data_IF_877432339677
#
_entry.id   IF_877432339677
#
_cell.length_a   1.000
_cell.length_b   1.000
_cell.length_c   1.000
_cell.angle_alpha   90.00
_cell.angle_beta   90.00
_cell.angle_gamma   90.00
#
_symmetry.space_group_name_H-M   'P 1'
#
loop_
_entity.id
_entity.type
_entity.pdbx_description
1 polymer ?
#
# COMPACT_ATOMS: atom_id res chain seq x y z
N UNK A 1 29.17 -45.40 -18.91
CA UNK A 1 28.63 -43.87 -18.53
C UNK A 1 27.20 -43.92 -19.43
N UNK A 2 25.80 -43.51 -18.83
CA UNK A 2 24.95 -42.64 -19.49
C UNK A 2 24.84 -41.58 -18.62
N UNK A 3 24.70 -40.09 -18.96
CA UNK A 3 24.71 -38.84 -18.73
C UNK A 3 22.85 -38.92 -17.58
N UNK A 4 23.08 -38.99 -15.98
CA UNK A 4 21.48 -38.88 -15.67
C UNK A 4 21.28 -37.71 -16.46
N UNK A 5 19.16 -38.10 -16.35
CA UNK A 5 18.84 -36.99 -16.58
C UNK A 5 18.80 -35.69 -15.44
N UNK A 6 19.16 -34.73 -15.77
CA UNK A 6 19.05 -33.11 -15.22
C UNK A 6 17.35 -33.19 -15.12
N UNK A 7 17.26 -33.31 -14.12
CA UNK A 7 15.71 -32.42 -13.70
C UNK A 7 15.78 -31.39 -13.05
N UNK A 8 14.83 -30.45 -13.80
CA UNK A 8 15.47 -28.88 -14.08
C UNK A 8 14.95 -28.60 -12.27
N UNK A 9 15.69 -27.48 -11.89
CA UNK A 9 16.03 -26.97 -10.40
C UNK A 9 15.09 -25.98 -10.90
N UNK A 10 14.11 -25.92 -10.63
CA UNK A 10 12.97 -25.21 -9.49
C UNK A 10 11.88 -24.15 -10.68
N UNK A 11 11.08 -24.47 -10.73
CA UNK A 11 9.94 -23.27 -11.23
C UNK A 11 9.69 -22.87 -10.45
N UNK A 12 10.35 -21.86 -9.57
CA UNK A 12 10.07 -20.71 -8.99
C UNK A 12 8.65 -20.01 -8.95
N UNK A 13 7.91 -20.47 -8.11
CA UNK A 13 6.82 -19.72 -7.88
C UNK A 13 7.18 -18.59 -7.69
N UNK A 14 7.46 -17.47 -8.35
CA UNK A 14 7.61 -16.24 -8.83
C UNK A 14 6.09 -15.29 -8.17
N UNK A 15 5.20 -15.56 -7.52
CA UNK A 15 4.40 -14.90 -6.99
C UNK A 15 4.84 -13.59 -5.82
N UNK A 16 5.49 -12.49 -6.78
CA UNK A 16 5.31 -11.20 -6.25
C UNK A 16 4.65 -10.81 -5.28
N UNK A 17 4.79 -10.66 -4.00
CA UNK A 17 3.64 -10.30 -3.00
C UNK A 17 3.87 -8.80 -2.60
N UNK A 18 3.10 -7.86 -2.58
CA UNK A 18 3.38 -6.33 -2.44
C UNK A 18 2.41 -6.33 -1.26
N UNK A 19 2.91 -5.50 -0.78
CA UNK A 19 2.05 -5.02 0.32
C UNK A 19 1.81 -3.60 0.47
N UNK A 20 0.93 -2.96 1.01
CA UNK A 20 0.25 -1.34 1.06
C UNK A 20 -0.57 -1.41 2.36
N UNK A 21 0.16 -0.83 3.08
CA UNK A 21 -0.40 -0.52 4.29
C UNK A 21 -0.94 0.86 4.49
N UNK A 22 -1.73 2.06 4.53
CA UNK A 22 -1.53 3.14 4.75
C UNK A 22 -2.90 3.58 5.75
N UNK A 23 -2.45 4.34 6.57
CA UNK A 23 -3.52 4.75 7.97
C UNK A 23 -2.87 6.12 8.35
N UNK A 24 -2.66 6.61 9.30
CA UNK A 24 -3.03 7.78 9.94
C UNK A 24 -2.71 7.91 11.64
N UNK A 25 -2.28 8.75 12.21
CA UNK A 25 -1.77 8.83 13.44
C UNK A 25 -2.39 8.06 14.32
N UNK A 26 -3.58 7.58 14.12
CA UNK A 26 -4.86 7.34 15.37
C UNK A 26 -4.79 5.90 15.01
N UNK A 27 -4.28 4.94 13.88
CA UNK A 27 -3.82 3.44 13.37
C UNK A 27 -2.67 3.32 13.69
N UNK A 28 -2.22 3.96 14.22
CA UNK A 28 -0.42 3.47 14.69
C UNK A 28 -0.46 2.06 15.19
N UNK A 29 -1.19 1.61 15.94
CA UNK A 29 -1.01 0.37 16.75
C UNK A 29 -1.58 -0.50 16.14
N UNK A 30 -2.46 -0.41 15.34
CA UNK A 30 -3.26 -1.25 14.32
C UNK A 30 -1.80 -1.86 13.16
N UNK A 31 -1.18 -0.80 12.50
CA UNK A 31 0.03 -0.79 11.49
C UNK A 31 1.00 -1.55 12.06
N UNK A 32 1.61 -1.03 13.54
CA UNK A 32 2.38 -2.21 14.14
C UNK A 32 1.97 -3.42 14.09
N UNK A 33 1.10 -3.75 14.48
CA UNK A 33 0.70 -5.32 14.74
C UNK A 33 0.79 -5.58 13.00
N UNK A 34 0.08 -5.06 12.23
CA UNK A 34 0.30 -5.37 11.16
C UNK A 34 2.19 -6.05 10.45
N UNK A 35 2.60 -4.51 10.98
CA UNK A 35 4.17 -4.63 10.26
C UNK A 35 4.44 -5.94 11.02
N UNK A 36 3.98 -6.78 12.04
CA UNK A 36 4.97 -7.33 13.22
C UNK A 36 3.90 -9.07 12.89
N UNK A 37 2.92 -8.96 11.86
CA UNK A 37 2.80 -10.52 11.04
C UNK A 37 3.24 -10.28 9.93
N UNK A 38 3.64 -9.37 9.38
CA UNK A 38 4.34 -9.69 8.43
C UNK A 38 6.01 -10.56 7.88
N UNK A 39 5.81 -11.57 6.90
CA UNK A 39 7.02 -12.03 6.84
C UNK A 39 8.22 -11.78 6.65
N UNK A 40 9.42 -11.50 7.26
CA UNK A 40 10.50 -10.90 6.85
C UNK A 40 11.19 -10.44 5.64
N UNK A 41 11.00 -11.00 4.22
CA UNK A 41 10.96 -10.96 3.06
C UNK A 41 9.41 -10.66 2.48
N UNK A 42 8.65 -9.60 2.86
CA UNK A 42 7.60 -9.20 2.65
C UNK A 42 8.34 -7.52 2.18
N UNK A 43 7.85 -7.73 0.93
CA UNK A 43 8.11 -6.02 0.13
C UNK A 43 6.64 -5.51 0.14
N UNK A 44 7.20 -3.72 0.44
CA UNK A 44 6.05 -3.09 0.75
C UNK A 44 6.33 -1.88 1.01
N UNK A 45 5.13 -1.03 1.28
CA UNK A 45 5.39 0.71 1.86
C UNK A 45 4.17 0.82 3.01
N UNK A 46 4.71 1.42 3.48
CA UNK A 46 3.81 2.03 4.82
C UNK A 46 3.67 3.42 4.63
N UNK A 47 2.47 3.96 4.30
CA UNK A 47 2.14 5.38 4.62
C UNK A 47 1.04 5.94 5.29
N UNK A 48 1.60 6.95 6.38
CA UNK A 48 0.99 7.11 7.27
C UNK A 48 1.02 9.15 6.91
N UNK A 49 -0.25 9.59 7.09
CA UNK A 49 -1.02 11.00 7.00
C UNK A 49 -0.56 11.41 8.72
N UNK A 50 -0.03 12.33 9.28
CA UNK A 50 0.03 13.11 10.40
C UNK A 50 -0.27 14.28 10.19
N UNK A 51 -0.76 15.41 10.87
CA UNK A 51 -0.63 17.00 11.18
C UNK A 51 0.92 17.77 11.07
N UNK A 52 1.57 17.00 11.76
CA UNK A 52 3.01 17.59 12.17
C UNK A 52 3.84 16.67 12.28
N UNK A 53 5.63 17.39 11.98
CA UNK A 53 6.64 16.19 12.73
C UNK A 53 6.66 15.48 13.81
N UNK A 54 5.91 16.62 14.82
CA UNK A 54 5.86 16.16 16.50
C UNK A 54 5.23 14.32 16.33
N UNK A 55 4.42 14.00 15.76
CA UNK A 55 3.46 13.13 15.47
C UNK A 55 4.50 11.89 15.27
N UNK A 56 5.61 11.64 13.77
CA UNK A 56 6.21 10.93 14.05
C UNK A 56 7.06 9.95 14.93
N UNK A 57 6.66 8.69 15.08
CA UNK A 57 7.18 7.50 16.06
C UNK A 57 7.70 6.39 15.41
N UNK A 58 8.98 5.71 15.80
CA UNK A 58 9.62 4.62 15.33
C UNK A 58 8.47 3.26 15.30
N UNK A 59 8.74 2.93 14.57
CA UNK A 59 8.09 1.31 13.88
C UNK A 59 9.39 0.65 13.02
N UNK A 60 8.80 -0.59 13.50
CA UNK A 60 9.79 -1.36 12.92
C UNK A 60 8.98 -2.11 12.21
N UNK A 61 9.82 -1.52 10.79
CA UNK A 61 8.97 -2.13 9.80
C UNK A 61 10.29 -3.72 9.37
N UNK A 62 9.86 -4.68 8.32
CA UNK A 62 10.36 -5.57 7.98
C UNK A 62 11.94 -5.01 6.53
N UNK A 63 12.96 -5.56 6.63
CA UNK A 63 14.03 -4.57 5.33
C UNK A 63 13.37 -4.06 4.35
N UNK A 64 12.78 -5.04 3.39
CA UNK A 64 11.84 -4.67 2.71
C UNK A 64 10.69 -3.75 2.58
N UNK A 65 10.11 -3.25 3.20
CA UNK A 65 9.15 -2.13 3.91
C UNK A 65 9.68 -1.00 3.86
N UNK A 66 9.54 -0.22 3.08
CA UNK A 66 9.36 1.40 3.69
C UNK A 66 8.71 2.06 3.96
N UNK A 67 8.60 2.75 5.16
CA UNK A 67 7.85 3.61 6.06
C UNK A 67 7.73 5.13 5.55
N UNK A 68 6.47 5.60 5.06
CA UNK A 68 6.99 6.83 4.58
C UNK A 68 5.56 7.86 5.44
N UNK A 69 6.19 9.09 5.95
CA UNK A 69 5.64 10.25 6.83
C UNK A 69 4.69 11.30 5.82
N UNK A 70 3.40 11.15 5.74
CA UNK A 70 2.76 12.23 4.74
C UNK A 70 2.39 13.73 5.94
N UNK A 71 3.15 14.58 5.35
CA UNK A 71 2.37 15.84 6.54
C UNK A 71 1.46 16.88 5.62
N UNK A 72 0.53 16.82 6.51
CA UNK A 72 -0.90 17.86 5.96
C UNK A 72 -0.30 19.19 6.47
N UNK A 73 0.74 19.58 6.53
CA UNK A 73 1.45 21.22 6.63
C UNK A 73 2.15 21.42 5.83
N UNK A 74 2.82 20.40 5.18
CA UNK A 74 3.88 20.56 3.62
C UNK A 74 3.27 20.73 2.36
N UNK A 75 1.77 20.92 2.35
CA UNK A 75 1.05 21.35 1.26
C UNK A 75 1.54 23.50 1.29
N UNK A 76 1.80 24.05 0.57
CA UNK A 76 2.43 23.81 -1.19
C UNK A 76 3.55 25.26 -1.32
N UNK A 77 4.57 24.84 -2.03
CA UNK A 77 5.55 26.12 -2.31
C UNK A 77 4.79 26.63 -3.30
N UNK A 78 3.99 27.18 -3.72
CA UNK A 78 3.47 27.58 -4.96
C UNK A 78 2.83 29.05 -4.32
N UNK A 79 2.19 28.78 -3.09
CA UNK A 79 1.35 30.51 -3.04
C UNK A 79 1.36 30.24 -1.46
N UNK A 80 1.79 31.46 -0.69
CA UNK A 80 2.34 31.87 0.80
C UNK A 80 1.57 31.89 1.50
N UNK A 81 -0.27 31.20 1.44
CA UNK A 81 -0.94 31.61 2.17
C UNK A 81 -1.77 29.83 1.77
N UNK A 82 -1.54 28.74 2.89
CA UNK A 82 -2.92 27.18 2.24
C UNK A 82 -3.01 26.77 3.82
N UNK A 83 -4.38 26.79 3.78
CA UNK A 83 -4.73 25.81 4.65
C UNK A 83 -4.00 24.58 4.75
N UNK A 84 -4.00 23.67 5.78
CA UNK A 84 -3.69 22.49 5.65
C UNK A 84 -4.61 21.21 5.02
N UNK A 85 -3.89 20.45 4.28
CA UNK A 85 -4.58 19.69 3.68
C UNK A 85 -6.20 19.01 4.59
N UNK A 86 -7.20 18.62 4.36
CA UNK A 86 -8.40 18.02 4.79
C UNK A 86 -7.86 16.37 5.13
N UNK A 87 -8.35 16.47 6.00
CA UNK A 87 -7.80 14.82 6.66
C UNK A 87 -8.02 13.32 5.58
N UNK A 88 -7.14 13.08 5.22
CA UNK A 88 -7.62 11.81 4.39
C UNK A 88 -6.56 12.38 3.21
N UNK A 89 -6.96 13.56 2.56
CA UNK A 89 -7.02 13.70 1.10
C UNK A 89 -5.23 13.54 0.66
N UNK A 90 -4.01 14.05 1.50
CA UNK A 90 -2.79 13.46 1.34
C UNK A 90 -2.68 12.06 1.18
N UNK A 91 -3.38 11.61 2.13
CA UNK A 91 -3.29 9.92 2.12
C UNK A 91 -3.58 9.29 0.97
N UNK A 92 -4.86 9.58 0.60
CA UNK A 92 -5.76 9.05 -0.91
C UNK A 92 -4.70 9.18 -2.05
N UNK A 93 -4.10 10.48 -1.93
CA UNK A 93 -3.71 11.06 -3.30
C UNK A 93 -2.29 10.09 -2.87
N UNK A 94 -1.62 9.67 -2.31
CA UNK A 94 -0.33 8.57 -2.22
C UNK A 94 -0.81 7.25 -2.29
N UNK A 95 -2.24 6.82 -2.14
CA UNK A 95 -2.37 5.70 -1.91
C UNK A 95 -2.95 5.35 -3.61
N UNK A 96 -3.74 6.20 -3.98
CA UNK A 96 -4.42 5.91 -5.51
C UNK A 96 -2.61 6.30 -6.70
N UNK A 97 -1.93 7.02 -6.41
CA UNK A 97 -0.33 7.11 -6.98
C UNK A 97 0.46 5.83 -7.18
N UNK A 98 0.28 5.08 -5.59
CA UNK A 98 1.15 3.64 -5.46
C UNK A 98 0.17 2.45 -6.04
N UNK A 99 -1.07 2.71 -6.63
CA UNK A 99 -1.87 1.64 -6.99
C UNK A 99 -1.62 2.06 -8.68
N UNK A 100 -1.49 3.25 -9.47
CA UNK A 100 -1.32 3.11 -10.44
C UNK A 100 -0.34 2.71 -10.82
N UNK A 101 0.59 3.07 -10.16
CA UNK A 101 2.01 2.58 -10.28
C UNK A 101 2.39 0.74 -10.33
N UNK A 102 2.05 0.52 -9.15
CA UNK A 102 2.17 -1.20 -8.97
C UNK A 102 1.06 -1.74 -9.66
N UNK A 103 -0.13 -1.94 -8.92
CA UNK A 103 -1.28 -2.77 -9.36
C UNK A 103 -1.64 -2.24 -10.71
N UNK A 104 -2.24 -1.19 -10.84
CA UNK A 104 -2.61 -0.60 -11.97
C UNK A 104 -2.07 -0.80 -13.46
N UNK A 105 -0.68 -0.64 -13.51
CA UNK A 105 0.13 -0.87 -13.90
C UNK A 105 0.98 -2.26 -14.56
N UNK A 106 0.43 -2.95 -13.62
CA UNK A 106 1.20 -4.26 -13.61
C UNK A 106 0.41 -4.99 -14.73
N UNK A 107 1.41 -5.36 -15.83
CA UNK A 107 0.70 -6.23 -16.64
C UNK A 107 0.91 -7.84 -16.33
N UNK A 108 1.70 -8.46 -15.20
CA UNK A 108 1.56 -9.58 -14.26
C UNK A 108 1.15 -9.46 -13.84
N UNK A 109 0.42 -10.92 -13.97
CA UNK A 109 -1.34 -11.92 -13.35
C UNK A 109 -0.89 -12.83 -12.17
N UNK A 110 0.74 -12.90 -11.80
CA UNK A 110 0.88 -13.74 -10.82
C UNK A 110 1.26 -12.44 -9.53
N UNK A 111 1.03 -11.29 -9.74
CA UNK A 111 1.49 -10.35 -8.41
C UNK A 111 0.18 -10.78 -7.58
N UNK A 112 0.59 -11.03 -6.16
CA UNK A 112 -0.04 -10.32 -5.45
C UNK A 112 -0.18 -9.16 -4.63
N UNK A 113 -1.18 -8.33 -4.50
CA UNK A 113 -1.28 -7.12 -3.28
C UNK A 113 -2.26 -7.47 -2.65
N UNK A 114 -1.79 -6.74 -1.26
CA UNK A 114 -2.25 -6.71 0.00
C UNK A 114 -2.21 -5.49 0.81
N UNK A 115 -3.48 -5.12 0.43
CA UNK A 115 -4.11 -3.58 0.74
C UNK A 115 -4.57 -3.65 2.47
N UNK A 116 -3.98 -2.89 3.29
CA UNK A 116 -4.62 -2.36 4.52
C UNK A 116 -4.65 -0.70 4.53
N UNK A 117 -5.92 -0.52 4.83
CA UNK A 117 -6.61 0.88 4.52
C UNK A 117 -7.07 0.98 6.18
N UNK A 118 -6.36 2.15 7.31
CA UNK A 118 -7.06 2.47 8.41
C UNK A 118 -8.02 4.18 8.00
N UNK A 119 -7.28 4.60 9.09
CA UNK A 119 -8.30 6.62 8.82
C UNK A 119 -9.48 6.62 8.54
N UNK A 120 -10.21 5.81 9.17
CA UNK A 120 -11.66 5.35 9.00
C UNK A 120 -12.70 6.32 9.24
N UNK A 121 -12.10 7.56 9.91
CA UNK A 121 -12.58 9.07 10.65
C UNK A 121 -12.31 9.79 9.67
N UNK A 122 -11.89 9.59 8.74
CA UNK A 122 -11.91 10.49 7.06
C UNK A 122 -12.62 9.89 6.44
N UNK A 123 -13.59 10.94 6.05
CA UNK A 123 -14.58 10.91 4.70
C UNK A 123 -14.13 10.63 3.46
N UNK A 124 -12.90 11.14 3.04
CA UNK A 124 -12.33 11.00 1.59
C UNK A 124 -11.37 10.01 1.83
N UNK A 125 -11.11 8.76 2.81
CA UNK A 125 -10.47 7.78 2.80
C UNK A 125 -11.70 6.84 2.83
N UNK A 126 -12.84 7.09 3.03
CA UNK A 126 -13.97 6.08 3.43
C UNK A 126 -14.69 6.03 1.95
N UNK A 127 -14.76 7.32 0.88
CA UNK A 127 -15.32 7.25 -0.06
C UNK A 127 -14.31 6.65 -0.63
N UNK A 128 -12.80 6.97 -0.70
CA UNK A 128 -12.30 5.95 -1.79
C UNK A 128 -11.87 4.15 -1.44
N UNK A 129 -12.15 3.91 -0.60
CA UNK A 129 -12.22 2.57 0.06
C UNK A 129 -13.53 1.83 -0.41
N UNK A 130 -14.65 2.76 -0.48
CA UNK A 130 -15.62 2.16 -1.13
C UNK A 130 -15.08 1.84 -2.63
N UNK A 131 -15.00 2.95 -3.51
CA UNK A 131 -14.11 3.05 -4.85
C UNK A 131 -13.16 2.28 -5.05
N UNK A 132 -12.67 1.89 -4.22
CA UNK A 132 -11.44 1.02 -4.36
C UNK A 132 -12.24 -0.60 -4.77
N UNK A 133 -12.98 -0.96 -3.44
CA UNK A 133 -13.59 -2.12 -3.42
C UNK A 133 -14.44 -2.34 -4.55
N UNK A 134 -14.98 -1.35 -5.02
CA UNK A 134 -15.92 -1.34 -6.64
C UNK A 134 -14.78 -2.04 -7.75
N UNK A 135 -13.69 -1.00 -7.95
CA UNK A 135 -12.75 -1.34 -8.84
C UNK A 135 -12.36 -3.39 -8.62
N UNK A 136 -11.76 -3.03 -7.79
CA UNK A 136 -11.42 -4.58 -7.39
C UNK A 136 -11.91 -5.39 -7.59
N UNK A 137 -13.46 -5.38 -7.73
CA UNK A 137 -14.78 -6.57 -7.44
C UNK A 137 -14.26 -7.11 -9.04
N UNK A 138 -14.72 -5.36 -9.92
CA UNK A 138 -14.47 -5.60 -11.03
C UNK A 138 -13.07 -6.51 -12.18
N UNK A 139 -12.21 -6.09 -11.49
CA UNK A 139 -11.01 -6.75 -11.76
C UNK A 139 -11.24 -8.50 -11.32
N UNK A 140 -11.78 -9.05 -10.80
CA UNK A 140 -11.59 -10.20 -9.97
C UNK A 140 -12.83 -11.02 -10.74
N UNK A 141 -13.69 -10.40 -11.25
CA UNK A 141 -14.88 -10.53 -12.49
C UNK A 141 -14.48 -11.29 -13.93
N UNK A 142 -13.54 -11.91 -14.00
CA UNK A 142 -13.52 -12.70 -15.77
C UNK A 142 -13.79 -13.45 -15.86
N UNK A 143 -15.25 -13.75 -16.42
CA UNK A 143 -15.75 -14.85 -17.00
C UNK A 143 -17.44 -14.48 -17.70
N UNK A 144 -18.05 -13.17 -16.97
CA UNK A 144 -19.89 -13.04 -17.37
C UNK A 144 -20.24 -12.49 -19.02
N UNK A 145 -19.94 -13.12 -19.97
CA UNK A 145 -20.00 -12.93 -21.32
C UNK A 145 -19.38 -14.31 -22.35
N UNK A 146 -20.47 -15.17 -22.02
CA UNK A 146 -20.22 -16.10 -23.42
C UNK A 146 -21.80 -16.02 -24.07
#
# INVERSE_FOLDING_TARGET
MPFSQNSDPAVCDQRSRYVLVAGDIGDIDEIRQVLSDLPRDAYGRVIIEIAAPLQVVPLDAPPRVAVTWLRRDERSSVSKVRAAAERGETLVRAVDAWLDEWMRASDDPSSEYVLWIGSHASEAVNEFCVSLAHELRAYSAPGATA
#
